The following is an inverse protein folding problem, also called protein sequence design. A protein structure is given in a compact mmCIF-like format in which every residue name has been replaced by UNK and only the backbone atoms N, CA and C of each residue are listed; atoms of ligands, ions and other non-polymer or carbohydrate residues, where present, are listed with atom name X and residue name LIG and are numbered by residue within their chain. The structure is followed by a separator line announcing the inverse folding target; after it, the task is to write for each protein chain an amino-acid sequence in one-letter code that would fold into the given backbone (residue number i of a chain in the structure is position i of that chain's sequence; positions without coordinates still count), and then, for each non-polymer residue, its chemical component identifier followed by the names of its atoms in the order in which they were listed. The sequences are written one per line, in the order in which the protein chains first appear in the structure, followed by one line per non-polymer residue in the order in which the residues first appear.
data_IF_960463368505
#
_entry.id   IF_960463368505
#
_cell.length_a   1.000
_cell.length_b   1.000
_cell.length_c   1.000
_cell.angle_alpha   90.00
_cell.angle_beta   90.00
_cell.angle_gamma   90.00
#
_symmetry.space_group_name_H-M   'P 1'
#
loop_
_entity.id
_entity.type
_entity.pdbx_description
1 polymer ?
#
# COMPACT_ATOMS: atom_id res chain seq x y z
N UNK A 1 -0.43 -2.34 13.34
CA UNK A 1 -0.91 -3.30 14.88
C UNK A 1 -1.69 -4.39 14.58
N UNK A 2 -1.19 -5.58 14.96
CA UNK A 2 -2.14 -6.54 14.94
C UNK A 2 -3.36 -6.85 16.11
N UNK A 3 -4.51 -6.73 15.94
CA UNK A 3 -5.42 -6.63 16.84
C UNK A 3 -5.74 -7.53 17.20
N UNK A 4 -5.52 -8.81 16.61
CA UNK A 4 -6.26 -10.33 16.43
C UNK A 4 -5.65 -10.89 17.35
N UNK A 5 -5.43 -11.09 18.66
CA UNK A 5 -5.07 -12.36 20.05
C UNK A 5 -6.04 -13.07 19.28
N UNK A 6 -6.08 -13.77 17.98
CA UNK A 6 -6.10 -14.78 17.48
C UNK A 6 -5.90 -16.28 17.66
N UNK A 7 -6.54 -16.81 18.65
CA UNK A 7 -6.43 -17.85 19.19
C UNK A 7 -5.93 -19.31 18.41
N UNK A 8 -4.46 -19.42 18.02
CA UNK A 8 -4.37 -20.94 17.62
C UNK A 8 -3.62 -20.59 16.01
N UNK A 9 -3.96 -19.30 15.12
CA UNK A 9 -3.86 -19.08 13.94
C UNK A 9 -2.23 -18.47 13.93
N UNK A 10 -1.67 -17.55 14.83
CA UNK A 10 -0.44 -17.23 14.68
C UNK A 10 0.47 -18.30 15.40
N UNK A 11 1.79 -17.86 14.61
CA UNK A 11 2.72 -18.24 15.40
C UNK A 11 3.49 -18.22 16.28
N UNK A 12 3.83 -19.27 17.48
CA UNK A 12 4.62 -18.74 19.11
C UNK A 12 5.68 -18.25 18.21
N UNK A 13 6.15 -16.98 18.41
CA UNK A 13 7.48 -16.89 17.96
C UNK A 13 8.14 -16.28 19.47
N UNK A 14 9.82 -16.38 19.32
CA UNK A 14 11.03 -16.93 20.27
C UNK A 14 11.69 -15.84 19.95
N UNK A 15 12.33 -15.10 21.39
CA UNK A 15 13.36 -14.36 21.78
C UNK A 15 14.44 -14.94 21.72
N UNK A 16 15.49 -14.88 21.43
CA UNK A 16 16.90 -15.21 21.66
C UNK A 16 17.37 -16.00 22.77
N UNK A 17 16.71 -15.46 23.77
CA UNK A 17 16.49 -16.36 25.06
C UNK A 17 15.86 -17.79 25.32
N UNK A 18 15.15 -18.01 24.21
CA UNK A 18 13.57 -18.60 24.15
C UNK A 18 12.52 -18.13 24.41
N UNK A 19 12.56 -17.22 24.89
CA UNK A 19 11.40 -16.76 26.07
C UNK A 19 9.89 -16.44 24.72
N UNK A 20 8.73 -16.98 25.16
CA UNK A 20 7.53 -16.48 24.54
C UNK A 20 7.28 -15.16 24.25
N UNK A 21 6.95 -14.43 22.76
CA UNK A 21 6.81 -13.14 22.84
C UNK A 21 5.78 -13.02 21.92
N UNK A 22 5.13 -11.48 21.90
CA UNK A 22 3.87 -11.86 21.29
C UNK A 22 3.80 -11.48 19.95
N UNK A 23 3.40 -12.46 19.13
CA UNK A 23 3.76 -12.00 17.66
C UNK A 23 2.34 -12.32 16.81
N UNK A 24 2.55 -11.27 15.45
CA UNK A 24 1.68 -10.58 14.36
C UNK A 24 1.36 -11.85 13.08
N UNK A 25 2.44 -12.21 13.27
CA UNK A 25 2.63 -13.32 11.90
C UNK A 25 1.76 -14.72 11.77
N UNK A 26 1.19 -15.10 10.94
CA UNK A 26 -0.01 -16.00 10.68
C UNK A 26 1.16 -17.51 10.92
N UNK A 27 0.76 -18.76 11.26
CA UNK A 27 1.45 -20.10 11.64
C UNK A 27 1.04 -20.64 10.35
N UNK A 28 2.55 -20.56 8.89
CA UNK A 28 2.00 -21.24 8.03
C UNK A 28 1.90 -22.66 7.71
N UNK A 29 2.64 -23.57 8.78
CA UNK A 29 2.00 -24.65 9.12
C UNK A 29 1.15 -25.37 9.96
N UNK A 30 -0.03 -24.20 9.97
CA UNK A 30 -1.36 -25.10 10.85
C UNK A 30 -2.19 -25.00 9.72
N UNK A 31 -2.93 -26.00 9.54
CA UNK A 31 -4.27 -26.05 8.38
C UNK A 31 -5.02 -25.40 8.98
N UNK A 32 -5.10 -24.98 10.25
CA UNK A 32 -6.31 -23.85 11.04
C UNK A 32 -6.07 -23.01 10.20
N UNK A 33 -5.19 -22.23 10.07
CA UNK A 33 -4.82 -20.78 9.54
C UNK A 33 -5.54 -21.03 8.25
N UNK A 34 -4.97 -21.94 7.05
CA UNK A 34 -5.81 -21.76 5.78
C UNK A 34 -7.65 -22.22 6.06
N UNK A 35 -8.32 -23.08 7.18
CA UNK A 35 -9.34 -22.94 7.06
C UNK A 35 -10.17 -21.71 7.54
N UNK A 36 -9.78 -20.94 8.59
CA UNK A 36 -9.84 -19.59 9.15
C UNK A 36 -9.89 -18.48 7.54
N UNK A 37 -8.44 -18.51 7.15
CA UNK A 37 -8.07 -17.59 6.01
C UNK A 37 -9.07 -17.87 4.83
N UNK A 38 -10.10 -19.38 4.83
CA UNK A 38 -10.60 -19.28 3.69
C UNK A 38 -12.85 -19.07 3.85
N UNK A 39 -12.37 -19.28 5.11
CA UNK A 39 -13.96 -18.79 6.26
C UNK A 39 -13.97 -17.08 6.05
N UNK A 40 -13.08 -16.90 6.10
CA UNK A 40 -12.75 -15.03 6.35
C UNK A 40 -13.03 -14.79 5.10
N UNK A 41 -12.07 -14.80 4.33
CA UNK A 41 -12.26 -14.84 2.68
C UNK A 41 -13.78 -14.83 1.82
N UNK A 42 -14.51 -15.80 2.14
CA UNK A 42 -15.78 -16.07 2.03
C UNK A 42 -16.30 -15.07 2.38
N UNK A 43 -16.89 -14.09 3.70
CA UNK A 43 -17.17 -13.22 4.14
C UNK A 43 -16.88 -11.69 3.71
N UNK A 44 -15.70 -11.88 3.45
CA UNK A 44 -15.34 -10.82 2.67
C UNK A 44 -15.47 -10.53 0.88
N UNK A 45 -15.91 -11.81 0.67
CA UNK A 45 -16.48 -11.97 -0.67
C UNK A 45 -17.82 -11.30 -1.27
N UNK A 46 -18.83 -11.82 0.04
CA UNK A 46 -20.08 -11.58 0.10
C UNK A 46 -20.67 -9.76 0.76
N UNK A 47 -19.17 -9.77 1.12
CA UNK A 47 -19.46 -8.42 2.04
C UNK A 47 -19.16 -7.04 0.60
N UNK A 48 -17.76 -7.39 0.19
CA UNK A 48 -17.24 -6.04 -0.72
C UNK A 48 -17.47 -6.55 -2.21
N UNK A 49 -18.25 -5.68 -3.05
CA UNK A 49 -18.37 -6.06 -4.41
C UNK A 49 -17.30 -5.54 -5.34
N UNK A 50 -16.32 -4.79 -4.72
CA UNK A 50 -15.14 -4.62 -6.01
C UNK A 50 -14.35 -5.85 -6.54
N UNK A 51 -14.07 -5.62 -7.98
CA UNK A 51 -13.21 -6.78 -8.50
C UNK A 51 -11.58 -6.88 -7.96
N UNK A 52 -11.11 -5.87 -6.87
CA UNK A 52 -9.87 -6.22 -6.68
C UNK A 52 -10.20 -6.68 -5.03
N UNK A 53 -8.62 -7.23 -5.08
CA UNK A 53 -8.74 -7.20 -3.19
C UNK A 53 -6.83 -7.28 -2.81
N UNK A 54 -7.04 -6.56 -1.86
CA UNK A 54 -5.32 -6.65 -1.72
C UNK A 54 -5.12 -7.21 -0.30
N UNK A 55 -4.59 -8.26 -0.76
CA UNK A 55 -3.89 -9.16 0.52
C UNK A 55 -2.64 -8.96 1.28
N UNK A 56 -1.96 -7.64 1.11
CA UNK A 56 -0.81 -7.27 1.93
C UNK A 56 0.94 -8.19 1.30
N UNK A 57 1.16 -8.97 2.24
CA UNK A 57 2.13 -9.46 2.35
C UNK A 57 3.48 -8.98 2.05
N UNK A 58 3.33 -7.20 2.82
CA UNK A 58 4.66 -6.72 3.15
C UNK A 58 5.59 -6.88 4.63
N UNK A 59 6.97 -6.21 4.50
CA UNK A 59 7.24 -6.46 5.66
C UNK A 59 7.76 -8.13 6.29
N UNK A 60 7.59 -8.54 6.16
CA UNK A 60 7.61 -10.19 6.48
C UNK A 60 9.36 -10.53 6.83
N UNK A 61 9.99 -9.85 5.78
CA UNK A 61 11.42 -10.78 5.59
C UNK A 61 12.39 -10.72 7.14
N UNK A 62 12.68 -9.40 7.90
CA UNK A 62 12.71 -9.58 9.13
C UNK A 62 11.69 -10.54 10.11
N UNK A 63 10.77 -10.78 10.32
CA UNK A 63 9.45 -11.13 11.16
C UNK A 63 9.78 -12.83 11.11
N UNK A 64 9.67 -13.56 9.68
CA UNK A 64 10.13 -14.18 9.36
C UNK A 64 11.55 -15.13 9.79
N UNK A 65 12.75 -14.53 9.71
CA UNK A 65 13.89 -15.07 10.87
C UNK A 65 13.84 -14.90 11.95
N UNK A 66 13.10 -13.57 12.94
CA UNK A 66 12.86 -13.52 14.40
C UNK A 66 11.97 -14.24 14.97
N UNK A 67 10.84 -14.91 14.14
CA UNK A 67 9.45 -15.44 14.56
C UNK A 67 9.69 -17.22 14.12
N UNK A 68 9.21 -17.53 12.53
CA UNK A 68 9.45 -18.51 11.89
C UNK A 68 10.56 -19.83 12.00
N UNK A 69 11.70 -18.84 11.85
CA UNK A 69 13.07 -19.52 11.85
C UNK A 69 13.56 -19.88 13.51
N UNK A 70 12.86 -19.16 14.44
CA UNK A 70 13.30 -19.90 15.87
C UNK A 70 11.56 -20.95 16.38
N UNK A 71 11.08 -20.66 16.00
CA UNK A 71 9.69 -22.01 16.07
C UNK A 71 9.86 -23.33 15.95
N UNK A 72 9.43 -24.13 16.82
CA UNK A 72 10.47 -25.24 16.44
C UNK A 72 9.05 -26.36 15.90
N UNK A 73 7.90 -26.07 16.03
CA UNK A 73 6.90 -26.51 15.09
C UNK A 73 7.21 -26.31 13.69
N UNK A 74 7.41 -24.75 13.51
CA UNK A 74 7.64 -24.71 12.00
C UNK A 74 8.87 -24.82 11.49
N UNK A 75 10.12 -24.92 11.73
CA UNK A 75 11.48 -25.86 11.81
C UNK A 75 11.07 -27.66 11.21
N UNK A 76 10.33 -28.35 12.02
CA UNK A 76 9.74 -29.19 12.22
C UNK A 76 9.43 -29.55 10.40
N UNK A 77 7.80 -28.94 10.72
CA UNK A 77 7.24 -28.86 9.30
C UNK A 77 7.81 -28.68 8.18
N UNK A 78 9.20 -27.64 8.09
CA UNK A 78 9.85 -27.54 7.24
C UNK A 78 11.11 -28.45 6.12
N UNK A 79 11.38 -29.52 7.40
CA UNK A 79 11.94 -30.89 7.81
C UNK A 79 11.19 -31.57 7.02
N UNK A 80 10.17 -31.74 7.25
CA UNK A 80 9.11 -32.77 6.67
C UNK A 80 8.75 -32.31 5.37
N UNK A 81 8.71 -31.23 4.66
CA UNK A 81 8.12 -30.99 3.61
C UNK A 81 9.89 -30.33 2.49
N UNK A 82 10.79 -30.94 3.56
CA UNK A 82 12.12 -30.49 2.26
C UNK A 82 12.70 -29.14 1.98
N UNK A 83 11.76 -27.95 2.66
CA UNK A 83 12.09 -26.54 2.63
C UNK A 83 13.20 -26.06 2.75
N UNK A 84 14.17 -25.74 2.09
CA UNK A 84 15.60 -25.28 2.63
C UNK A 84 15.70 -24.07 3.47
N UNK A 85 14.55 -23.43 3.41
CA UNK A 85 14.90 -21.39 3.47
C UNK A 85 13.79 -21.04 3.83
N UNK A 86 13.30 -19.92 4.46
CA UNK A 86 12.26 -19.31 4.97
C UNK A 86 11.41 -18.77 3.49
N UNK A 87 12.24 -18.16 2.49
CA UNK A 87 11.55 -18.02 1.30
C UNK A 87 10.38 -19.39 0.73
N UNK A 88 11.54 -20.44 0.65
CA UNK A 88 10.47 -21.43 0.45
C UNK A 88 8.99 -22.08 1.26
N UNK A 89 9.12 -21.55 2.98
CA UNK A 89 8.23 -21.48 3.59
C UNK A 89 7.07 -20.24 3.16
N UNK A 90 7.47 -19.80 3.04
CA UNK A 90 6.55 -17.85 2.91
C UNK A 90 6.04 -18.22 1.10
N UNK A 91 6.80 -18.61 0.05
CA UNK A 91 6.29 -19.10 -1.28
C UNK A 91 4.93 -20.29 -0.70
N UNK A 92 5.04 -20.99 0.04
CA UNK A 92 4.00 -22.13 0.58
C UNK A 92 3.55 -21.41 1.29
N UNK A 93 2.93 -20.58 2.17
CA UNK A 93 1.97 -19.83 2.50
C UNK A 93 1.69 -18.85 1.39
N UNK A 94 2.21 -17.95 0.69
CA UNK A 94 1.57 -17.43 -0.78
C UNK A 94 1.14 -18.08 -1.67
N UNK A 95 0.99 -19.27 -2.02
CA UNK A 95 0.71 -20.51 -3.05
C UNK A 95 -0.88 -21.20 -2.41
N UNK A 96 -0.57 -21.37 -1.12
CA UNK A 96 -2.02 -21.82 -0.34
C UNK A 96 -3.17 -20.57 -0.24
N UNK A 97 -2.55 -19.36 -0.01
CA UNK A 97 -3.40 -18.24 0.31
C UNK A 97 -4.10 -18.03 -1.55
N UNK A 98 -3.24 -18.34 -2.38
CA UNK A 98 -3.76 -17.58 -3.51
C UNK A 98 -4.46 -19.09 -4.45
N UNK A 99 -4.45 -20.35 -3.94
CA UNK A 99 -5.41 -20.92 -4.09
C UNK A 99 -6.67 -20.97 -3.34
N UNK A 100 -6.62 -20.60 -2.14
CA UNK A 100 -8.06 -20.16 -1.36
C UNK A 100 -8.59 -18.91 -1.59
N UNK A 101 -8.11 -17.95 -2.41
CA UNK A 101 -8.37 -16.95 -3.05
C UNK A 101 -9.29 -17.10 -4.33
N UNK A 102 -8.39 -17.92 -5.53
CA UNK A 102 -8.80 -18.76 -6.63
C UNK A 102 -10.39 -19.30 -6.47
N UNK A 103 -10.13 -20.38 -5.60
CA UNK A 103 -11.30 -21.17 -5.10
C UNK A 103 -12.63 -20.12 -4.59
N UNK A 104 -12.42 -19.34 -3.69
CA UNK A 104 -13.32 -18.81 -3.34
C UNK A 104 -14.16 -17.29 -4.31
N UNK A 105 -13.14 -16.79 -4.93
CA UNK A 105 -13.47 -16.01 -5.76
C UNK A 105 -13.67 -15.99 -7.36
N UNK A 106 -12.93 -17.18 -7.58
CA UNK A 106 -13.23 -18.08 -8.85
C UNK A 106 -14.26 -18.34 -9.60
N UNK A 107 -15.41 -17.86 -9.04
CA UNK A 107 -16.52 -18.90 -9.51
C UNK A 107 -17.90 -17.90 -10.09
N UNK A 108 -16.59 -16.21 -9.95
CA UNK A 108 -17.45 -15.07 -10.46
C UNK A 108 -16.93 -14.53 -11.44
N UNK A 109 -17.71 -14.24 -12.52
CA UNK A 109 -17.63 -13.86 -13.78
C UNK A 109 -16.66 -12.99 -13.50
N UNK A 110 -15.50 -13.13 -14.22
CA UNK A 110 -13.88 -12.55 -14.25
C UNK A 110 -13.17 -12.49 -12.93
N UNK A 111 -13.61 -13.12 -12.35
CA UNK A 111 -12.98 -13.71 -10.89
C UNK A 111 -12.32 -12.14 -10.05
N UNK A 112 -11.88 -12.04 -8.78
CA UNK A 112 -11.29 -11.02 -8.00
C UNK A 112 -9.82 -10.99 -8.87
N UNK A 113 -8.81 -9.93 -8.91
CA UNK A 113 -8.02 -9.49 -9.20
C UNK A 113 -7.28 -9.51 -7.78
N UNK A 114 -6.04 -10.33 -7.61
CA UNK A 114 -5.18 -9.61 -6.39
C UNK A 114 -4.02 -9.19 -6.32
N UNK A 115 -4.12 -7.99 -5.48
CA UNK A 115 -3.18 -6.98 -5.27
C UNK A 115 -2.43 -7.54 -4.29
N UNK A 116 -1.04 -7.26 -4.38
CA UNK A 116 0.32 -7.74 -3.06
C UNK A 116 1.07 -6.49 -2.95
N UNK A 117 1.57 -6.47 -2.17
CA UNK A 117 2.77 -5.43 -1.77
C UNK A 117 3.67 -6.09 -2.64
N UNK A 118 4.65 -5.20 -2.88
CA UNK A 118 6.05 -5.79 -3.95
C UNK A 118 6.64 -6.83 -3.64
N UNK A 119 6.85 -6.95 -1.95
CA UNK A 119 7.62 -8.27 -1.50
C UNK A 119 7.50 -9.56 -1.79
N UNK A 120 6.04 -9.66 -2.27
CA UNK A 120 5.39 -11.17 -2.76
C UNK A 120 6.25 -10.87 -3.84
N UNK A 121 6.56 -10.23 -4.87
CA UNK A 121 6.99 -10.03 -6.04
C UNK A 121 8.33 -10.11 -6.23
N UNK A 122 9.25 -9.46 -5.36
CA UNK A 122 10.80 -9.91 -4.83
C UNK A 122 10.80 -11.02 -4.80
N UNK A 123 10.32 -11.28 -3.25
CA UNK A 123 10.64 -12.60 -2.87
C UNK A 123 9.88 -13.74 -3.11
N UNK A 124 8.62 -13.98 -3.25
CA UNK A 124 8.18 -15.43 -4.06
C UNK A 124 7.46 -15.37 -5.35
N UNK A 125 6.21 -15.93 -5.07
CA UNK A 125 5.73 -16.24 -6.77
C UNK A 125 4.44 -16.16 -6.29
N UNK A 126 3.95 -14.55 -7.18
CA UNK A 126 2.83 -14.24 -7.41
C UNK A 126 1.75 -14.82 -8.87
N UNK A 127 1.17 -15.31 -8.62
CA UNK A 127 0.14 -15.02 -10.15
C UNK A 127 0.34 -13.82 -11.01
N UNK A 128 0.78 -14.25 -12.19
CA UNK A 128 0.99 -12.97 -12.90
C UNK A 128 -0.27 -12.42 -13.70
N UNK A 129 -1.39 -12.43 -13.13
CA UNK A 129 -2.53 -12.06 -13.07
C UNK A 129 -2.98 -10.63 -12.14
N UNK A 130 -1.89 -11.17 -10.70
CA UNK A 130 -1.57 -10.12 -9.65
C UNK A 130 -1.36 -8.72 -10.05
N UNK A 131 -1.34 -7.72 -9.31
CA UNK A 131 -1.26 -6.44 -9.69
C UNK A 131 0.15 -6.03 -8.27
N UNK A 132 0.86 -5.42 -8.77
CA UNK A 132 2.38 -5.85 -7.79
C UNK A 132 2.04 -4.04 -7.36
N UNK A 133 1.75 -4.00 -5.94
CA UNK A 133 1.84 -2.06 -5.17
C UNK A 133 3.19 -2.22 -4.88
N UNK A 134 4.09 -1.36 -5.91
CA UNK A 134 5.37 -0.36 -5.20
C UNK A 134 4.81 0.54 -4.31
N UNK A 135 5.47 0.31 -3.28
CA UNK A 135 4.97 0.86 -1.96
C UNK A 135 6.78 1.69 -1.34
N UNK A 136 7.54 0.96 -1.84
CA UNK A 136 8.96 1.25 -1.10
C UNK A 136 10.15 1.48 -2.19
N UNK A 137 10.69 2.81 -2.47
CA UNK A 137 11.48 2.64 -3.30
C UNK A 137 12.88 3.66 -3.21
N UNK A 138 13.82 3.68 -2.66
CA UNK A 138 14.60 4.66 -1.84
C UNK A 138 14.95 5.80 -2.55
N UNK A 139 14.72 5.71 -3.84
CA UNK A 139 14.39 7.00 -4.65
C UNK A 139 13.65 6.87 -6.26
N UNK A 140 13.92 7.93 -6.54
CA UNK A 140 13.36 7.73 -8.07
C UNK A 140 13.83 6.96 -9.03
N UNK A 141 14.76 6.53 -9.04
CA UNK A 141 15.78 5.28 -9.98
C UNK A 141 15.46 4.10 -9.34
N UNK A 142 15.06 4.26 -7.68
CA UNK A 142 15.34 2.51 -7.39
C UNK A 142 13.77 2.46 -8.08
N UNK A 143 12.75 3.58 -7.65
CA UNK A 143 11.00 3.00 -8.30
C UNK A 143 10.90 2.92 -9.42
N UNK A 144 11.78 3.93 -10.73
CA UNK A 144 12.00 3.23 -11.77
C UNK A 144 12.08 1.63 -12.57
N UNK A 145 13.54 1.27 -11.33
CA UNK A 145 13.60 -0.12 -11.53
C UNK A 145 12.87 -0.95 -10.87
N UNK A 146 12.29 -0.99 -9.91
CA UNK A 146 11.42 -1.34 -9.49
C UNK A 146 9.75 -1.99 -10.55
N UNK A 147 9.93 -1.11 -11.03
CA UNK A 147 8.16 -0.68 -11.61
C UNK A 147 8.78 -1.24 -12.82
N UNK A 148 10.01 -1.05 -13.71
CA UNK A 148 10.03 -1.76 -14.56
C UNK A 148 10.64 -3.37 -14.96
N UNK A 149 10.90 -3.66 -13.44
CA UNK A 149 11.15 -5.57 -13.41
C UNK A 149 9.52 -6.00 -12.99
N UNK A 150 8.81 -5.38 -12.47
CA UNK A 150 7.36 -5.91 -12.83
C UNK A 150 6.60 -6.64 -14.18
N UNK A 151 6.44 -4.96 -14.57
CA UNK A 151 6.40 -5.03 -15.98
C UNK A 151 6.76 -5.63 -16.86
N UNK A 152 8.15 -5.97 -17.08
CA UNK A 152 8.89 -6.64 -18.12
C UNK A 152 8.44 -8.10 -17.58
N UNK A 153 8.15 -8.72 -16.62
CA UNK A 153 7.60 -9.32 -16.25
C UNK A 153 5.92 -10.02 -16.69
N UNK A 154 5.34 -9.08 -17.22
CA UNK A 154 3.88 -9.01 -17.29
C UNK A 154 2.78 -8.56 -16.40
N UNK A 155 3.64 -7.88 -15.06
CA UNK A 155 2.36 -7.80 -14.37
C UNK A 155 2.01 -6.39 -14.29
N UNK A 156 0.68 -6.25 -13.89
CA UNK A 156 0.38 -4.71 -13.79
C UNK A 156 0.95 -3.71 -12.44
N UNK A 157 1.25 -3.03 -12.42
CA UNK A 157 1.63 -1.85 -11.23
C UNK A 157 0.94 -0.94 -10.78
N UNK A 158 0.37 -0.80 -9.96
CA UNK A 158 0.31 0.32 -8.80
C UNK A 158 1.21 0.95 -7.95
N UNK A 159 0.97 1.92 -7.74
CA UNK A 159 2.52 3.18 -7.37
C UNK A 159 1.99 4.19 -6.53
N UNK A 160 2.40 3.83 -5.30
CA UNK A 160 2.31 4.77 -3.69
C UNK A 160 3.26 4.88 -3.32
N UNK A 161 4.75 4.64 -3.76
CA UNK A 161 6.41 4.57 -2.86
C UNK A 161 6.74 6.14 -3.18
N UNK A 162 6.04 7.19 -3.90
CA UNK A 162 6.16 8.78 -3.75
C UNK A 162 5.10 9.56 -2.97
N UNK A 163 3.95 8.94 -2.49
CA UNK A 163 3.08 9.24 -2.06
C UNK A 163 2.41 8.75 -0.50
N UNK A 164 3.67 8.59 0.21
CA UNK A 164 3.47 8.50 1.80
C UNK A 164 2.76 9.85 2.52
N UNK A 165 1.78 9.97 2.59
CA UNK A 165 1.29 11.35 3.02
C UNK A 165 1.12 11.62 4.91
N UNK A 166 1.53 10.09 5.35
CA UNK A 166 1.45 10.42 6.90
C UNK A 166 2.82 10.92 7.07
N UNK A 167 3.81 10.77 6.18
CA UNK A 167 5.75 11.21 6.04
C UNK A 167 5.12 12.99 6.11
N UNK A 168 4.83 13.31 7.25
CA UNK A 168 4.99 15.09 6.72
C UNK A 168 6.08 15.32 6.74
N UNK A 169 6.47 16.84 6.41
CA UNK A 169 7.62 17.99 6.10
C UNK A 169 6.75 19.34 6.57
N UNK A 170 7.60 19.97 7.29
CA UNK A 170 7.71 21.58 7.51
C UNK A 170 7.44 22.00 6.06
N UNK A 171 6.34 22.80 5.87
CA UNK A 171 6.15 23.40 4.49
C UNK A 171 5.29 23.09 3.53
N UNK A 172 4.78 23.27 2.41
CA UNK A 172 4.15 22.89 1.29
C UNK A 172 5.41 21.37 0.88
N UNK A 173 5.57 20.29 1.40
CA UNK A 173 5.74 18.76 0.93
C UNK A 173 5.08 18.52 -0.42
N UNK A 174 3.79 19.11 -1.26
CA UNK A 174 3.35 18.42 -2.47
C UNK A 174 4.21 18.89 -3.27
N UNK A 175 4.65 20.36 -3.39
CA UNK A 175 5.67 21.21 -4.32
C UNK A 175 7.15 21.16 -4.27
N UNK A 176 7.51 19.87 -3.77
CA UNK A 176 8.83 19.87 -3.29
C UNK A 176 10.20 21.31 -2.19
N UNK A 177 10.02 20.62 -1.14
CA UNK A 177 10.42 21.31 -0.22
C UNK A 177 12.32 21.44 0.17
N UNK A 178 12.97 20.46 -0.87
CA UNK A 178 14.07 20.42 -0.60
C UNK A 178 14.99 19.80 -1.90
N UNK A 179 16.20 19.81 -2.15
CA UNK A 179 16.87 18.83 -3.38
C UNK A 179 16.78 17.32 -2.57
N UNK A 180 17.06 17.29 -0.98
CA UNK A 180 17.04 15.95 -0.40
C UNK A 180 15.87 15.11 -0.60
N UNK A 181 14.76 15.01 -1.35
CA UNK A 181 13.79 14.38 -1.88
C UNK A 181 12.49 13.81 -0.94
N UNK A 182 12.29 14.46 0.36
CA UNK A 182 11.25 14.22 1.38
C UNK A 182 9.78 15.41 0.46
N UNK A 183 8.76 14.98 0.35
CA UNK A 183 7.99 15.47 -0.44
C UNK A 183 7.90 15.23 -1.81
N UNK A 184 7.37 16.47 -2.58
CA UNK A 184 7.24 16.31 -4.09
C UNK A 184 5.72 15.16 -4.43
N UNK A 185 5.00 15.20 -4.25
CA UNK A 185 3.96 14.21 -4.57
C UNK A 185 3.46 15.16 -5.95
N UNK A 186 3.63 16.12 -6.45
CA UNK A 186 3.31 16.40 -7.48
C UNK A 186 4.07 16.26 -8.83
N UNK A 187 5.37 15.90 -8.66
CA UNK A 187 6.48 15.54 -9.03
C UNK A 187 6.40 14.40 -9.38
N UNK A 188 6.09 13.32 -9.04
CA UNK A 188 6.31 11.53 -8.91
C UNK A 188 5.33 11.18 -10.38
N UNK A 189 6.05 10.86 -11.30
CA UNK A 189 5.80 10.11 -12.19
C UNK A 189 5.77 8.84 -12.73
N UNK A 190 4.66 7.84 -12.23
CA UNK A 190 4.77 6.21 -12.37
C UNK A 190 5.08 5.58 -13.52
N UNK A 191 4.89 6.75 -14.64
CA UNK A 191 5.75 6.02 -15.72
C UNK A 191 6.75 6.44 -16.79
N UNK A 192 7.76 7.45 -15.86
CA UNK A 192 8.89 7.63 -16.00
C UNK A 192 9.95 6.41 -15.77
N UNK A 193 10.22 5.82 -16.33
CA UNK A 193 10.76 4.41 -16.55
C UNK A 193 11.34 4.28 -18.17
N UNK A 194 12.86 3.77 -18.33
CA UNK A 194 13.25 3.10 -19.72
C UNK A 194 12.13 2.13 -19.96
N UNK A 195 10.85 1.86 -20.71
CA UNK A 195 10.46 0.67 -20.88
C UNK A 195 9.49 1.25 -22.69
N UNK A 196 9.05 0.03 -23.35
CA UNK A 196 8.09 0.36 -24.30
C UNK A 196 7.21 0.45 -23.61
N UNK A 197 5.56 1.41 -25.25
CA UNK A 197 4.67 1.73 -24.80
C UNK A 197 4.04 0.98 -24.28
N UNK A 198 3.69 -0.49 -24.24
CA UNK A 198 3.35 -1.44 -24.02
C UNK A 198 3.24 -1.97 -22.24
N UNK A 199 4.70 -1.21 -22.12
CA UNK A 199 5.04 -1.34 -20.76
C UNK A 199 4.65 -0.80 -20.09
N UNK A 200 4.75 0.69 -20.33
CA UNK A 200 4.03 1.42 -19.48
C UNK A 200 3.16 1.58 -19.56
N UNK A 201 2.04 0.81 -20.22
CA UNK A 201 0.69 0.54 -19.78
C UNK A 201 0.57 0.13 -19.36
N UNK A 202 1.11 -1.05 -18.65
CA UNK A 202 0.94 -1.55 -17.24
C UNK A 202 0.97 -1.44 -15.86
N UNK A 203 1.32 0.27 -16.19
CA UNK A 203 1.76 1.06 -15.03
C UNK A 203 0.13 1.46 -14.61
N UNK A 204 -1.12 1.10 -13.85
CA UNK A 204 -2.06 1.62 -14.16
C UNK A 204 -2.49 2.74 -13.55
N UNK A 205 -2.08 3.22 -13.00
CA UNK A 205 -2.01 4.33 -11.90
C UNK A 205 -1.45 4.34 -10.16
N UNK A 206 -2.21 4.82 -9.33
CA UNK A 206 -1.31 5.30 -7.94
C UNK A 206 -2.38 5.19 -7.21
N UNK A 207 -1.76 5.46 -5.66
CA UNK A 207 -2.60 5.45 -4.43
C UNK A 207 -1.63 6.14 -4.07
N UNK A 208 -2.31 7.29 -3.15
CA UNK A 208 -1.85 8.16 -1.99
C UNK A 208 -2.01 7.64 -0.50
N UNK A 209 -1.22 7.46 -0.14
CA UNK A 209 -1.27 6.17 0.97
C UNK A 209 -0.95 7.54 2.54
N UNK A 210 -2.35 6.77 3.26
CA UNK A 210 -2.36 7.44 4.94
C UNK A 210 -2.27 6.42 5.79
N UNK A 211 -0.97 6.41 6.35
CA UNK A 211 -0.73 5.30 6.81
C UNK A 211 -1.40 5.81 8.91
N UNK A 212 -1.73 5.04 9.73
CA UNK A 212 -2.63 5.18 10.84
C UNK A 212 -1.53 5.76 12.18
N UNK A 213 -0.33 5.56 11.70
CA UNK A 213 0.37 5.33 13.47
C UNK A 213 0.14 7.02 13.89
N UNK A 214 -0.18 7.85 13.01
CA UNK A 214 0.12 8.90 13.90
C UNK A 214 -1.15 9.67 13.74
N UNK A 215 -1.92 9.37 12.68
CA UNK A 215 -3.58 9.71 11.57
C UNK A 215 -4.60 9.08 12.90
N UNK A 216 -5.58 10.11 13.13
CA UNK A 216 -6.74 9.55 13.42
C UNK A 216 -8.13 10.57 13.15
N UNK A 217 -9.19 10.46 13.89
CA UNK A 217 -10.44 11.52 13.74
C UNK A 217 -10.15 12.98 13.71
N UNK A 218 -8.59 13.14 14.41
CA UNK A 218 -8.79 14.80 15.25
C UNK A 218 -7.95 15.66 13.94
N UNK A 219 -7.14 14.54 13.19
CA UNK A 219 -6.46 15.49 12.05
C UNK A 219 -6.37 14.78 10.61
N UNK A 220 -7.25 13.70 10.03
CA UNK A 220 -6.90 12.63 9.10
C UNK A 220 -7.09 13.93 8.13
N UNK A 221 -8.15 14.29 8.00
CA UNK A 221 -8.80 15.20 7.32
C UNK A 221 -8.17 16.63 6.67
N UNK A 222 -7.27 17.07 7.79
CA UNK A 222 -6.12 18.66 7.40
C UNK A 222 -4.74 18.09 7.01
N UNK A 223 -4.86 17.11 7.65
CA UNK A 223 -3.32 16.56 7.22
C UNK A 223 -3.85 15.71 5.30
N UNK A 224 -4.53 14.87 5.20
CA UNK A 224 -4.93 14.82 4.08
C UNK A 224 -5.04 15.17 2.99
N UNK A 225 -6.12 16.50 2.78
CA UNK A 225 -6.67 17.44 2.29
C UNK A 225 -5.59 19.31 2.63
N UNK A 226 -5.16 19.60 1.40
CA UNK A 226 -5.12 19.26 -0.14
C UNK A 226 -3.91 18.39 -0.27
N UNK A 227 -3.22 17.84 0.04
CA UNK A 227 -1.84 17.13 -0.23
C UNK A 227 -2.08 15.83 -1.42
N UNK A 228 -3.15 15.48 -0.95
CA UNK A 228 -3.56 14.08 -1.68
C UNK A 228 -4.14 14.73 -3.08
N UNK A 229 -4.75 16.04 -3.52
CA UNK A 229 -5.48 16.35 -4.67
C UNK A 229 -3.69 16.75 -5.68
N UNK A 230 -2.77 17.13 -5.29
CA UNK A 230 -1.58 16.90 -5.62
C UNK A 230 -1.33 15.83 -6.53
N UNK A 231 -1.49 14.88 -5.88
CA UNK A 231 -1.47 13.36 -6.36
C UNK A 231 -2.86 13.18 -7.22
N UNK A 232 -4.02 13.67 -7.13
CA UNK A 232 -5.25 13.08 -7.88
C UNK A 232 -5.14 13.89 -9.57
N UNK A 233 -5.07 15.41 -9.11
CA UNK A 233 -4.38 15.89 -10.08
C UNK A 233 -3.16 14.78 -11.57
N UNK A 234 -2.21 14.76 -10.70
CA UNK A 234 -1.13 13.76 -11.67
C UNK A 234 -1.37 12.56 -11.91
N UNK A 235 -2.56 11.91 -11.14
CA UNK A 235 -3.20 10.24 -11.83
C UNK A 235 -3.93 10.58 -12.55
N UNK A 236 -4.78 12.01 -13.01
CA UNK A 236 -6.08 12.08 -13.61
C UNK A 236 -5.64 12.98 -14.91
N UNK A 237 -4.76 14.00 -15.20
CA UNK A 237 -4.24 15.15 -15.90
C UNK A 237 -3.22 14.18 -16.80
N UNK A 238 -3.14 15.03 -18.15
CA UNK A 238 -2.22 14.48 -18.78
C UNK A 238 -0.42 14.81 -18.27
N UNK A 239 0.84 13.99 -18.59
CA UNK A 239 1.67 14.48 -18.04
C UNK A 239 2.54 15.66 -18.10
N UNK A 240 1.73 16.12 -19.46
CA UNK A 240 2.38 17.66 -20.11
C UNK A 240 1.92 18.42 -18.99
N UNK A 241 0.64 18.13 -18.52
CA UNK A 241 0.10 19.49 -18.12
C UNK A 241 0.39 19.54 -16.21
N UNK A 242 1.15 18.43 -16.03
CA UNK A 242 1.48 18.12 -14.61
C UNK A 242 3.05 18.52 -14.46
N UNK A 243 3.75 19.45 -15.11
CA UNK A 243 5.00 19.05 -14.95
C UNK A 243 5.85 20.62 -13.99
N UNK A 244 5.23 21.23 -13.47
CA UNK A 244 5.02 22.37 -12.67
C UNK A 244 4.22 22.54 -11.43
N UNK A 245 4.67 22.81 -10.54
CA UNK A 245 3.84 22.95 -9.06
C UNK A 245 3.50 24.45 -8.58
N UNK A 246 4.37 25.00 -9.44
CA UNK A 246 3.99 26.59 -9.46
C UNK A 246 3.10 26.66 -10.19
N UNK A 247 2.62 26.18 -11.47
CA UNK A 247 1.28 26.40 -12.36
C UNK A 247 0.16 25.98 -11.72
N UNK A 248 0.42 24.69 -11.08
CA UNK A 248 -0.57 24.15 -10.33
C UNK A 248 -1.06 24.81 -9.30
N UNK A 249 -0.32 25.55 -8.57
CA UNK A 249 -0.74 26.41 -6.97
C UNK A 249 -1.52 27.10 -7.14
N UNK A 250 -1.92 28.38 -7.84
CA UNK A 250 -2.88 28.75 -7.58
C UNK A 250 -4.40 28.24 -7.98
N UNK A 251 -4.31 26.90 -8.84
CA UNK A 251 -5.51 26.40 -9.10
C UNK A 251 -5.77 25.19 -7.67
N UNK A 252 -4.57 24.77 -6.98
CA UNK A 252 -4.95 24.13 -5.92
C UNK A 252 -5.44 25.14 -4.57
N UNK A 253 -4.95 26.26 -4.84
CA UNK A 253 -5.31 27.24 -3.69
C UNK A 253 -6.83 27.63 -3.54
N UNK A 254 -7.30 27.77 -4.93
CA UNK A 254 -8.72 27.79 -5.14
C UNK A 254 -9.30 26.59 -4.94
N UNK A 255 -8.65 25.66 -5.31
CA UNK A 255 -9.39 24.09 -4.77
C UNK A 255 -9.58 24.31 -3.75
N UNK A 256 -8.53 24.41 -2.84
CA UNK A 256 -8.57 24.49 -1.07
C UNK A 256 -9.45 24.66 -1.07
N UNK A 257 -9.64 26.44 -0.72
CA UNK A 257 -11.06 27.28 -0.80
C UNK A 257 -12.22 26.72 -0.91
N UNK A 258 -12.34 25.91 -2.10
CA UNK A 258 -13.68 25.46 -2.54
C UNK A 258 -14.03 23.96 -1.77
N UNK A 259 -13.27 23.51 -1.45
CA UNK A 259 -12.99 22.02 -0.03
C UNK A 259 -13.44 23.01 1.17
N UNK A 260 -12.99 23.84 1.59
CA UNK A 260 -13.56 24.42 3.12
C UNK A 260 -15.07 25.30 2.77
N UNK A 261 -15.09 26.00 1.45
CA UNK A 261 -16.91 25.83 1.54
C UNK A 261 -17.48 24.91 1.57
N UNK A 262 -17.27 23.62 0.71
CA UNK A 262 -18.10 22.48 1.29
C UNK A 262 -17.89 22.05 2.33
N UNK A 263 -17.56 22.67 3.65
CA UNK A 263 -17.14 21.86 4.64
C UNK A 263 -16.10 20.47 5.32
N UNK A 264 -15.18 20.78 4.05
CA UNK A 264 -13.62 19.82 4.49
C UNK A 264 -12.81 20.70 5.19
N UNK A 265 -12.17 20.25 6.20
CA UNK A 265 -10.86 20.39 6.92
C UNK A 265 -9.57 20.63 6.03
N UNK A 266 -9.83 21.62 5.09
CA UNK A 266 -8.54 21.58 4.42
C UNK A 266 -6.94 21.89 4.99
N UNK A 267 -6.24 22.02 4.80
CA UNK A 267 -4.96 23.08 5.73
C UNK A 267 -4.10 24.10 4.34
N UNK A 268 -3.26 24.72 4.74
CA UNK A 268 -3.43 26.01 3.75
C UNK A 268 -2.11 24.99 2.68
N UNK A 269 -1.78 25.65 1.88
CA UNK A 269 -1.11 24.72 0.57
C UNK A 269 0.16 25.47 0.71
N UNK A 270 0.48 26.79 0.84
CA UNK A 270 1.95 27.07 0.41
C UNK A 270 2.50 27.93 1.25
N UNK A 271 2.12 28.77 1.90
CA UNK A 271 1.83 30.00 3.17
C UNK A 271 1.38 30.46 3.61
N UNK A 272 1.30 31.93 4.16
CA UNK A 272 0.11 32.88 4.34
C UNK A 272 -0.68 33.12 3.37
N UNK A 273 -2.08 32.55 3.47
CA UNK A 273 -3.13 32.74 1.98
C UNK A 273 -4.70 32.70 3.10
N UNK A 274 -5.48 33.26 2.19
CA UNK A 274 -6.91 33.40 3.02
C UNK A 274 -7.55 32.88 1.97
N UNK A 275 -8.86 32.24 2.40
CA UNK A 275 -10.19 32.07 1.85
C UNK A 275 -11.19 33.42 1.75
N UNK A 276 -12.19 33.55 0.77
CA UNK A 276 -12.86 34.42 1.01
C UNK A 276 -14.04 33.88 2.17
N UNK A 277 -14.36 32.33 2.15
CA UNK A 277 -14.56 31.68 3.36
C UNK A 277 -14.04 30.88 4.12
N UNK A 278 -13.71 31.08 5.80
CA UNK A 278 -13.09 30.31 6.28
C UNK A 278 -13.78 29.27 7.24
N UNK A 279 -12.96 27.81 7.15
CA UNK A 279 -13.64 27.07 7.92
C UNK A 279 -14.44 27.10 9.30
N UNK A 280 -15.32 26.49 9.57
CA UNK A 280 -16.33 26.65 10.27
C UNK A 280 -17.12 25.28 10.71
N UNK A 281 -16.68 25.24 12.11
CA UNK A 281 -17.43 24.07 12.42
C UNK A 281 -19.22 24.08 12.61
N UNK A 282 -19.48 25.01 12.77
CA UNK A 282 -21.01 25.36 13.22
C UNK A 282 -21.22 25.60 11.73
N UNK A 283 -21.43 25.42 10.14
CA UNK A 283 -22.49 25.92 9.35
C UNK A 283 -23.77 26.66 9.93
N UNK A 284 -23.43 28.05 10.21
CA UNK A 284 -24.56 28.69 10.40
C UNK A 284 -25.85 28.03 9.43
N UNK A 285 -26.72 27.72 10.05
CA UNK A 285 -28.42 27.14 9.33
C UNK A 285 -29.07 28.50 9.32
N UNK A 286 -28.40 29.02 7.85
CA UNK A 286 -28.92 29.74 7.17
C UNK A 286 -30.49 29.26 6.61
#
# INVERSE_FOLDING_TARGET
MASWRGSGILADCYDKKNRLVTSSMLDPSKESTYIFLKEFLKEIDETFRDKYIHLGGDETAYWTIQCWARNPIIREFMAERGFKNMTQLENYYFSRLQAIVKEVFGTQVGGRKMIFWQEVFDNNKPDVSAIVHNWYSQNDQARARDIKRAVQQGFQVIVSSCWYLNLINYGADWRALSPKGLGRYYYCDPRNFPGTYEQKQLVIGGIATMWGEYIDGTNLESTLWPRASAVAERLWSPPEKTKSADEAWPRLQEHRCRMISRGYRAEPVNGPDYCGAEFSESPEMF
#
